data_IF_750812598309
#
_entry.id   IF_750812598309
#
_cell.length_a   1.000
_cell.length_b   1.000
_cell.length_c   1.000
_cell.angle_alpha   90.00
_cell.angle_beta   90.00
_cell.angle_gamma   90.00
#
_symmetry.space_group_name_H-M   'P 1'
#
loop_
_entity.id
_entity.type
_entity.pdbx_description
1 polymer ?
#
# COMPACT_ATOMS: atom_id res chain seq x y z
N UNK A 1 16.02 2.89 -21.11
CA UNK A 1 15.38 2.33 -20.73
C UNK A 1 15.49 2.48 -19.39
N UNK A 2 13.91 2.41 -18.59
CA UNK A 2 13.87 2.89 -17.50
C UNK A 2 13.37 1.62 -16.46
N UNK A 3 14.65 1.17 -15.21
CA UNK A 3 14.53 0.16 -14.38
C UNK A 3 14.01 0.83 -13.05
N UNK A 4 12.59 0.50 -13.06
CA UNK A 4 11.50 0.73 -11.93
C UNK A 4 12.84 0.12 -10.78
N UNK A 5 12.40 1.08 -9.55
CA UNK A 5 12.79 0.38 -8.24
C UNK A 5 12.08 -0.28 -7.82
N UNK A 6 12.67 -1.12 -6.82
CA UNK A 6 11.72 -2.45 -6.19
C UNK A 6 12.42 -2.89 -5.31
N UNK A 7 11.74 -2.93 -4.10
CA UNK A 7 11.64 -3.57 -3.06
C UNK A 7 10.83 -4.21 -2.42
N UNK A 8 11.50 -4.95 -1.45
CA UNK A 8 10.37 -6.11 -0.44
C UNK A 8 10.90 -5.84 0.99
N UNK A 9 9.79 -6.07 1.41
CA UNK A 9 9.85 -5.95 3.29
C UNK A 9 10.34 -6.93 3.71
N UNK A 10 11.14 -7.05 4.52
CA UNK A 10 12.18 -7.50 5.21
C UNK A 10 11.77 -9.16 6.10
N UNK A 11 9.89 -9.56 6.30
CA UNK A 11 9.55 -10.60 6.13
C UNK A 11 8.89 -10.91 4.49
N UNK A 12 9.18 -10.40 3.96
CA UNK A 12 8.62 -11.09 2.31
C UNK A 12 7.46 -10.71 2.19
N UNK A 13 6.34 -9.95 3.06
CA UNK A 13 4.77 -10.05 2.79
C UNK A 13 4.67 -8.50 1.72
N UNK A 14 5.06 -8.00 1.75
CA UNK A 14 4.98 -6.47 0.60
C UNK A 14 6.39 -6.42 -0.17
N UNK A 15 5.48 -6.39 -1.34
CA UNK A 15 6.27 -5.67 -2.54
C UNK A 15 6.34 -4.47 -3.20
N UNK A 16 7.16 -3.27 -3.16
CA UNK A 16 7.00 -2.41 -3.52
C UNK A 16 7.31 -1.85 -4.54
N UNK A 17 7.17 -1.31 -5.92
CA UNK A 17 7.64 -0.70 -7.42
C UNK A 17 7.53 0.61 -7.72
N UNK A 18 8.28 1.22 -7.94
CA UNK A 18 8.25 3.07 -8.36
C UNK A 18 7.86 2.68 -9.83
N UNK A 19 6.79 3.93 -10.13
CA UNK A 19 6.47 3.68 -11.55
C UNK A 19 6.43 5.19 -12.04
N UNK A 20 6.79 5.33 -13.15
CA UNK A 20 7.28 6.24 -14.31
C UNK A 20 6.50 7.61 -13.81
N UNK A 21 5.70 7.50 -13.39
CA UNK A 21 4.86 8.89 -13.10
C UNK A 21 4.93 9.77 -11.49
N UNK A 22 5.79 8.53 -11.11
CA UNK A 22 6.37 8.97 -10.02
C UNK A 22 5.71 8.50 -8.33
N UNK A 23 4.28 7.81 -8.54
CA UNK A 23 3.92 6.91 -7.28
C UNK A 23 4.77 5.54 -7.39
N UNK A 24 4.06 4.75 -6.06
CA UNK A 24 4.98 3.46 -5.92
C UNK A 24 3.50 2.66 -5.49
N UNK A 25 3.09 1.86 -6.59
CA UNK A 25 2.74 0.43 -6.66
C UNK A 25 3.28 -0.52 -5.18
N UNK A 26 2.19 -1.04 -4.58
CA UNK A 26 2.18 -2.04 -3.62
C UNK A 26 1.39 -3.31 -3.54
N UNK A 27 1.68 -4.13 -3.25
CA UNK A 27 1.59 -5.76 -3.45
C UNK A 27 1.34 -6.18 -2.11
N UNK A 28 0.79 -7.22 -1.74
CA UNK A 28 0.99 -8.19 -0.75
C UNK A 28 1.54 -9.63 -1.47
N UNK A 29 2.56 -10.06 -1.29
CA UNK A 29 3.26 -11.38 -2.16
C UNK A 29 2.22 -12.55 -2.00
N UNK A 30 1.56 -12.12 -0.72
CA UNK A 30 0.90 -13.51 -0.49
C UNK A 30 -0.41 -13.56 -1.73
N UNK A 31 -1.10 -12.66 -1.96
CA UNK A 31 -2.20 -12.32 -2.54
C UNK A 31 -1.80 -11.32 -3.76
N UNK A 32 -1.29 -11.70 -5.01
CA UNK A 32 -0.60 -11.13 -6.08
C UNK A 32 -1.97 -10.90 -6.85
N UNK A 33 -2.85 -11.33 -6.90
CA UNK A 33 -3.93 -11.19 -7.35
C UNK A 33 -5.03 -9.38 -7.08
N UNK A 34 -4.83 -9.59 -5.93
CA UNK A 34 -5.21 -8.22 -5.52
C UNK A 34 -4.52 -6.73 -6.55
N UNK A 35 -5.74 -5.84 -6.78
CA UNK A 35 -4.98 -4.45 -6.77
C UNK A 35 -3.77 -4.13 -6.13
N UNK A 36 -2.91 -3.71 -6.92
CA UNK A 36 -1.35 -2.48 -6.12
C UNK A 36 -2.91 -1.31 -5.60
N UNK A 37 -2.20 -1.46 -4.34
CA UNK A 37 -2.26 -0.07 -3.90
C UNK A 37 -1.35 0.90 -3.99
N UNK A 38 -1.89 2.34 -4.62
CA UNK A 38 -1.04 3.19 -5.30
C UNK A 38 -0.78 4.12 -3.80
N UNK A 39 0.32 4.56 -3.85
CA UNK A 39 0.92 5.59 -2.88
C UNK A 39 1.63 6.38 -4.20
N UNK A 40 0.59 7.91 -3.71
CA UNK A 40 1.12 9.47 -4.22
C UNK A 40 2.33 9.64 -3.95
N UNK A 41 4.06 9.69 -3.59
CA UNK A 41 4.63 10.29 -3.42
C UNK A 41 5.28 11.57 -3.83
N UNK A 42 5.59 11.68 -4.87
CA UNK A 42 6.19 12.56 -5.29
C UNK A 42 5.63 13.50 -7.23
N UNK A 43 6.47 14.03 -7.19
CA UNK A 43 6.72 14.79 -9.01
C UNK A 43 7.05 14.37 -9.82
N UNK A 44 8.23 13.64 -9.43
CA UNK A 44 8.90 13.13 -10.57
C UNK A 44 9.74 11.49 -10.19
N UNK A 45 10.12 10.70 -10.89
CA UNK A 45 10.30 9.20 -11.29
C UNK A 45 11.40 9.02 -9.74
N UNK A 46 10.64 7.38 -9.36
CA UNK A 46 11.22 7.38 -8.30
C UNK A 46 12.78 6.39 -8.69
N UNK A 47 13.63 6.85 -7.60
CA UNK A 47 15.13 6.68 -8.19
C UNK A 47 15.56 5.37 -7.35
N UNK A 48 15.10 5.53 -5.90
CA UNK A 48 15.05 4.12 -4.43
C UNK A 48 13.89 4.14 -3.89
N UNK A 49 14.21 2.98 -3.79
CA UNK A 49 12.91 2.56 -2.97
C UNK A 49 14.18 1.50 -1.80
N UNK A 50 13.29 1.82 -0.38
CA UNK A 50 14.09 0.66 0.56
C UNK A 50 13.04 -0.01 1.91
N UNK A 51 12.78 -0.71 2.07
CA UNK A 51 11.49 -0.63 3.21
C UNK A 51 13.06 -0.99 4.45
N UNK A 52 12.90 -0.47 5.22
CA UNK A 52 13.48 0.30 6.85
C UNK A 52 12.82 -0.93 7.53
N UNK A 53 13.68 -2.07 7.96
CA UNK A 53 13.56 -3.07 8.53
C UNK A 53 12.98 -2.95 10.02
N UNK A 54 13.60 -1.62 10.90
CA UNK A 54 13.56 -0.87 12.07
C UNK A 54 12.30 -0.80 12.88
N UNK A 55 11.88 0.15 11.57
CA UNK A 55 10.07 0.60 11.81
C UNK A 55 9.43 0.14 11.03
N UNK A 56 9.29 -0.60 9.99
CA UNK A 56 8.41 -0.65 9.13
C UNK A 56 7.86 0.13 8.05
N UNK A 57 9.16 1.47 7.74
CA UNK A 57 8.69 2.72 6.89
C UNK A 57 9.18 2.25 5.78
N UNK A 58 8.81 2.96 5.02
CA UNK A 58 9.48 2.61 3.34
C UNK A 58 10.15 3.99 2.65
N UNK A 59 11.18 4.00 2.60
CA UNK A 59 12.32 4.89 2.07
C UNK A 59 12.31 5.67 0.60
N UNK A 60 11.83 6.08 0.07
CA UNK A 60 11.54 6.72 -1.55
C UNK A 60 12.54 8.01 -1.43
N UNK A 61 13.78 7.81 -2.81
CA UNK A 61 14.42 8.62 -3.29
C UNK A 61 13.53 9.47 -4.72
N UNK A 62 13.97 10.51 -4.81
CA UNK A 62 12.98 10.88 -6.09
C UNK A 62 14.03 12.02 -6.53
N UNK A 63 14.40 12.72 -7.62
CA UNK A 63 15.39 13.51 -8.12
C UNK A 63 14.91 15.05 -7.62
N UNK A 64 13.73 15.27 -7.36
CA UNK A 64 13.49 16.71 -6.71
C UNK A 64 12.90 17.08 -5.47
N UNK A 65 12.98 16.26 -4.56
CA UNK A 65 12.46 16.40 -2.92
C UNK A 65 13.37 16.11 -1.95
N UNK A 66 13.39 16.95 -1.33
CA UNK A 66 14.64 16.33 0.44
C UNK A 66 13.57 15.30 0.82
N UNK A 67 14.15 14.15 0.96
CA UNK A 67 14.11 12.76 1.39
C UNK A 67 12.88 12.76 2.33
N UNK A 68 11.39 11.93 1.20
CA UNK A 68 10.39 12.10 2.73
C UNK A 68 10.18 10.73 2.87
N UNK A 69 10.02 10.52 4.22
CA UNK A 69 9.35 9.25 4.91
C UNK A 69 8.22 9.11 5.22
N UNK A 70 7.43 7.74 4.84
CA UNK A 70 6.56 7.51 4.88
C UNK A 70 6.44 6.41 6.13
N UNK A 71 5.69 6.61 7.12
CA UNK A 71 4.98 5.88 7.82
C UNK A 71 4.48 4.68 7.31
N UNK A 72 4.28 3.63 6.86
CA UNK A 72 3.34 2.28 6.37
C UNK A 72 3.07 1.31 7.68
N UNK A 73 2.29 1.53 7.80
CA UNK A 73 1.88 0.79 9.19
C UNK A 73 0.11 -0.49 8.59
N UNK A 74 -0.48 -0.60 7.32
CA UNK A 74 -1.25 -1.55 7.36
C UNK A 74 -2.31 -1.79 7.73
N UNK A 75 -2.03 -2.39 8.88
CA UNK A 75 -2.35 -3.13 10.30
C UNK A 75 -3.00 -1.78 10.82
N UNK A 76 -2.32 -1.14 11.28
CA UNK A 76 -2.73 0.72 11.97
C UNK A 76 -3.15 1.15 11.07
N UNK A 77 -3.02 1.73 9.77
CA UNK A 77 -4.21 2.04 9.13
C UNK A 77 -5.40 1.46 8.72
N UNK A 78 -5.75 -0.02 8.69
CA UNK A 78 -6.79 -0.24 8.23
C UNK A 78 -7.60 -0.37 9.77
N UNK A 79 -6.90 -0.57 10.84
CA UNK A 79 -7.58 -0.68 12.27
C UNK A 79 -8.17 1.32 12.33
N UNK A 80 -7.73 1.64 11.98
CA UNK A 80 -8.19 3.06 12.14
C UNK A 80 -8.60 3.51 10.95
N UNK A 81 -9.04 3.33 9.89
CA UNK A 81 -10.05 3.13 8.93
C UNK A 81 -11.35 2.41 10.04
N UNK A 82 -11.39 1.05 10.26
CA UNK A 82 -12.46 0.30 10.78
C UNK A 82 -12.81 1.05 12.18
N UNK A 83 -11.87 1.88 12.65
CA UNK A 83 -12.54 2.57 14.00
C UNK A 83 -13.52 3.44 13.52
N UNK A 84 -13.26 4.09 12.25
CA UNK A 84 -13.94 5.33 11.87
C UNK A 84 -14.99 4.81 10.89
N UNK A 85 -15.33 3.79 10.65
CA UNK A 85 -16.15 2.87 8.95
C UNK A 85 -17.44 2.82 10.49
N UNK A 86 -17.77 2.37 11.86
CA UNK A 86 -18.33 1.92 12.60
C UNK A 86 -19.09 0.77 12.39
N UNK A 87 -18.13 -0.41 12.37
CA UNK A 87 -18.21 -1.46 11.68
C UNK A 87 -17.59 -1.99 10.63
N UNK A 88 -17.31 -1.44 9.39
CA UNK A 88 -16.88 -1.69 7.68
C UNK A 88 -18.45 -1.52 7.26
N UNK A 89 -18.11 -2.37 5.62
CA UNK A 89 -19.35 -1.88 5.19
C UNK A 89 -20.03 -3.15 5.35
N UNK A 90 -21.57 -2.76 5.17
CA UNK A 90 -23.13 -3.46 5.03
C UNK A 90 -22.70 -4.73 3.79
N UNK A 91 -23.17 -5.94 4.24
CA UNK A 91 -23.39 -6.49 2.85
C UNK A 91 -24.33 -6.12 1.56
N UNK A 92 -25.00 -5.05 1.50
CA UNK A 92 -26.28 -4.41 1.26
C UNK A 92 -24.84 -3.69 0.48
N UNK A 93 -23.93 -2.38 1.10
CA UNK A 93 -23.03 -1.46 0.25
C UNK A 93 -21.77 -2.44 -0.19
N UNK A 94 -21.24 -3.52 0.34
CA UNK A 94 -21.06 -4.78 -0.50
C UNK A 94 -20.98 -5.22 -1.90
N UNK A 95 -22.50 -5.30 -1.96
CA UNK A 95 -22.52 -6.07 -3.27
C UNK A 95 -23.14 -4.59 -4.14
N UNK A 96 -22.69 -3.43 -3.49
CA UNK A 96 -22.99 -2.55 -4.51
C UNK A 96 -21.80 -1.84 -5.03
N UNK A 97 -20.77 -2.11 -4.07
CA UNK A 97 -19.62 -1.06 -4.95
C UNK A 97 -18.94 -2.48 -5.17
N UNK A 98 -18.80 -3.84 -4.76
CA UNK A 98 -18.11 -5.22 -5.16
C UNK A 98 -18.96 -6.12 -5.74
N UNK A 99 -19.80 -6.21 -6.81
CA UNK A 99 -20.99 -7.08 -7.55
C UNK A 99 -20.74 -8.14 -7.88
N UNK A 100 -19.05 -8.52 -8.49
CA UNK A 100 -18.39 -9.84 -8.56
C UNK A 100 -17.52 -10.67 -7.65
N UNK A 101 -17.55 -9.52 -6.09
CA UNK A 101 -16.61 -10.40 -4.92
C UNK A 101 -17.49 -10.88 -4.43
N UNK A 102 -17.26 -12.25 -3.73
CA UNK A 102 -18.34 -12.89 -2.32
C UNK A 102 -18.43 -12.04 -1.27
N UNK A 103 -19.00 -11.87 -0.38
CA UNK A 103 -19.25 -11.03 0.76
C UNK A 103 -18.03 -11.43 1.65
N UNK A 104 -17.32 -10.20 2.23
CA UNK A 104 -16.50 -10.18 3.12
C UNK A 104 -16.48 -9.40 4.09
N UNK A 105 -16.60 -9.40 5.72
CA UNK A 105 -16.19 -8.65 6.88
C UNK A 105 -15.26 -8.01 6.46
N UNK A 106 -14.98 -6.36 6.00
CA UNK A 106 -14.16 -5.55 5.92
C UNK A 106 -13.48 -5.30 7.22
N UNK A 107 -13.93 -5.10 8.39
CA UNK A 107 -13.82 -5.13 9.72
C UNK A 107 -14.31 -6.04 10.52
N UNK A 108 -13.29 -6.76 11.34
CA UNK A 108 -13.61 -8.01 11.83
C UNK A 108 -12.46 -8.70 12.37
N UNK A 109 -12.17 -8.75 13.74
CA UNK A 109 -11.31 -9.37 14.45
C UNK A 109 -10.24 -8.39 15.32
N UNK A 110 -10.43 -8.74 16.35
CA UNK A 110 -9.12 -8.45 17.52
C UNK A 110 -7.56 -9.24 17.20
#
# INVERSE_FOLDING_TARGET
MHRPALAFSADGSLLAAGAPDGSVQMWETASPSQPAATLPVGDGPVLGLEFAAENGELRIATPHLTGRTRVIAPRRAAAEVCRRAEGGLSDTEWRRYFPAAAYRRTCGGT
#
